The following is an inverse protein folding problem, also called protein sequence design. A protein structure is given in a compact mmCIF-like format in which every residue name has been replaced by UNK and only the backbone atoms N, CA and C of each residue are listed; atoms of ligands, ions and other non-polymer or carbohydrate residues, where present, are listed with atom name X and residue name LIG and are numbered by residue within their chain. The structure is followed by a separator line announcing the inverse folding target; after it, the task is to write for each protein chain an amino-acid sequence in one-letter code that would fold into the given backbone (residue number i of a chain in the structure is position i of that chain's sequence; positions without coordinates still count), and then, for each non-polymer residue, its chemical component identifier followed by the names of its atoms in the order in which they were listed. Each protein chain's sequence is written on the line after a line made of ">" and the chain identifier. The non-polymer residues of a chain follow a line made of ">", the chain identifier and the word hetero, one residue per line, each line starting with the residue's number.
data_IF_342637253171
#
_entry.id   IF_342637253171
#
_cell.length_a   1.000
_cell.length_b   1.000
_cell.length_c   1.000
_cell.angle_alpha   90.00
_cell.angle_beta   90.00
_cell.angle_gamma   90.00
#
_symmetry.space_group_name_H-M   'P 1'
#
loop_
_entity.id
_entity.type
_entity.pdbx_description
1 polymer ?
#
# COMPACT_ATOMS: atom_id res chain seq x y z
N UNK A 1 42.26 8.90 31.70
CA UNK A 1 41.56 7.85 31.70
C UNK A 1 40.29 7.84 32.64
N UNK A 2 38.97 7.45 31.59
CA UNK A 2 37.99 7.24 32.02
C UNK A 2 36.90 8.00 32.96
N UNK A 3 36.27 9.08 32.58
CA UNK A 3 34.50 8.21 32.64
C UNK A 3 33.59 9.27 33.62
N UNK A 4 32.92 10.12 33.30
CA UNK A 4 31.94 10.56 34.23
C UNK A 4 30.46 10.18 34.06
N UNK A 5 30.04 9.40 34.75
CA UNK A 5 28.49 8.92 34.71
C UNK A 5 28.01 9.84 35.06
N UNK A 6 27.04 10.79 34.83
CA UNK A 6 25.70 11.58 34.81
C UNK A 6 24.74 10.95 34.25
N UNK A 7 23.79 9.85 35.03
CA UNK A 7 22.74 10.38 36.37
C UNK A 7 21.65 10.67 35.20
N UNK A 8 20.77 9.76 34.92
CA UNK A 8 19.55 9.42 34.28
C UNK A 8 18.27 9.96 35.17
N UNK A 9 17.94 11.27 35.13
CA UNK A 9 16.63 11.61 36.00
C UNK A 9 15.85 11.88 35.04
N UNK A 10 14.72 10.74 35.56
CA UNK A 10 13.58 10.59 35.49
C UNK A 10 12.98 11.68 35.93
N UNK A 11 12.12 12.63 35.32
CA UNK A 11 10.84 13.33 35.88
C UNK A 11 10.03 14.20 34.91
N UNK A 12 8.53 13.49 34.17
CA UNK A 12 7.88 14.35 33.83
C UNK A 12 7.36 15.39 34.13
N UNK A 13 6.75 16.64 32.85
CA UNK A 13 5.67 17.39 33.19
C UNK A 13 5.08 16.88 31.37
N UNK A 14 4.04 16.71 31.76
CA UNK A 14 2.84 16.81 30.97
C UNK A 14 2.15 18.04 30.46
N UNK A 15 2.68 18.46 29.18
CA UNK A 15 2.13 19.52 28.54
C UNK A 15 1.66 19.50 27.05
N UNK A 16 0.15 19.29 27.18
CA UNK A 16 -0.53 19.39 25.75
C UNK A 16 -0.28 20.09 25.11
N UNK A 17 -0.30 20.52 24.18
CA UNK A 17 -0.43 21.78 23.43
C UNK A 17 -0.24 22.04 22.27
N UNK A 18 -0.79 21.47 21.04
CA UNK A 18 -0.61 21.87 19.42
C UNK A 18 0.61 22.40 18.76
N UNK A 19 0.90 22.06 17.90
CA UNK A 19 1.38 22.44 16.25
C UNK A 19 2.23 21.91 16.03
N UNK A 20 2.13 20.71 15.23
CA UNK A 20 3.06 20.32 13.93
C UNK A 20 3.34 18.77 13.99
N UNK A 21 2.41 17.81 14.06
CA UNK A 21 2.25 16.77 13.37
C UNK A 21 3.84 15.74 13.62
N UNK A 22 4.67 15.97 14.98
CA UNK A 22 5.93 14.69 15.57
C UNK A 22 5.02 13.89 16.58
N UNK A 23 4.28 13.01 16.09
CA UNK A 23 3.87 11.88 16.69
C UNK A 23 4.71 10.50 16.24
N UNK A 24 5.72 10.47 17.08
CA UNK A 24 6.37 9.18 18.00
C UNK A 24 5.41 8.10 17.86
N UNK A 25 5.98 7.45 16.43
CA UNK A 25 5.82 5.99 16.52
C UNK A 25 7.18 5.35 15.91
N UNK A 26 7.27 4.62 17.55
CA UNK A 26 8.65 3.66 17.74
C UNK A 26 8.52 2.47 16.45
N UNK A 27 9.92 2.45 15.79
CA UNK A 27 10.25 1.84 15.01
C UNK A 27 10.58 0.45 15.90
N UNK A 28 9.58 -0.81 15.80
CA UNK A 28 10.27 -2.25 15.60
C UNK A 28 9.56 -3.39 14.95
N UNK A 29 9.43 -3.05 13.63
CA UNK A 29 8.74 -4.47 13.13
C UNK A 29 9.11 -4.11 11.58
N UNK A 30 9.76 -3.90 11.04
CA UNK A 30 10.98 -4.94 10.67
C UNK A 30 10.24 -5.60 10.11
N UNK A 31 10.26 -5.38 9.05
CA UNK A 31 9.61 -6.51 7.31
C UNK A 31 10.14 -7.69 7.71
N UNK A 32 9.54 -8.67 8.32
CA UNK A 32 10.36 -10.22 8.65
C UNK A 32 9.02 -10.65 6.92
N UNK A 33 9.98 -11.52 6.46
CA UNK A 33 9.97 -12.33 5.41
C UNK A 33 9.04 -12.53 4.16
N UNK A 34 9.25 -11.94 3.23
CA UNK A 34 8.73 -11.91 1.22
C UNK A 34 9.35 -13.42 1.39
N UNK A 35 10.26 -13.94 2.04
CA UNK A 35 11.08 -15.40 1.54
C UNK A 35 10.42 -16.49 2.04
N UNK A 36 8.97 -16.43 2.88
CA UNK A 36 8.43 -18.27 3.27
C UNK A 36 7.47 -18.54 2.30
N UNK A 37 7.00 -17.74 0.84
CA UNK A 37 6.12 -18.30 -0.06
C UNK A 37 6.61 -18.86 -1.41
N UNK A 38 8.10 -19.18 -1.04
CA UNK A 38 8.30 -20.13 -2.92
C UNK A 38 9.35 -21.46 -2.52
N UNK A 39 9.31 -21.85 -1.28
CA UNK A 39 10.57 -22.86 -1.02
C UNK A 39 10.25 -23.72 -0.29
N UNK A 40 8.95 -24.53 -0.39
CA UNK A 40 8.32 -25.85 0.22
C UNK A 40 7.12 -26.46 -0.74
N UNK A 41 7.57 -27.15 -1.59
CA UNK A 41 6.31 -28.57 -1.80
C UNK A 41 5.23 -28.83 -2.52
N UNK A 42 4.66 -28.60 -3.35
CA UNK A 42 3.66 -28.76 -3.95
C UNK A 42 3.40 -29.28 -5.24
N UNK A 43 4.52 -29.69 -6.41
CA UNK A 43 4.29 -30.00 -7.58
C UNK A 43 3.83 -31.71 -7.37
N UNK A 44 2.51 -32.15 -7.20
CA UNK A 44 2.46 -33.51 -7.30
C UNK A 44 0.74 -33.42 -7.95
N UNK A 45 1.02 -33.68 -9.16
CA UNK A 45 -0.44 -34.12 -9.80
C UNK A 45 -1.30 -34.73 -8.42
N UNK A 46 -2.52 -34.49 -8.73
CA UNK A 46 -4.15 -34.72 -8.64
C UNK A 46 -4.87 -35.07 -10.10
N UNK A 47 -4.23 -35.23 -11.12
CA UNK A 47 -4.61 -36.40 -12.35
C UNK A 47 -5.64 -37.05 -11.81
N UNK A 48 -7.05 -36.88 -11.51
CA UNK A 48 -7.41 -37.63 -10.26
C UNK A 48 -8.99 -37.25 -10.16
N UNK A 49 -9.78 -37.81 -11.25
CA UNK A 49 -11.36 -37.82 -11.12
C UNK A 49 -12.18 -36.64 -11.09
N UNK A 50 -11.90 -35.34 -12.11
CA UNK A 50 -13.18 -35.01 -12.31
C UNK A 50 -14.58 -36.03 -12.55
N UNK A 51 -15.09 -36.43 -11.69
CA UNK A 51 -16.32 -37.04 -11.92
C UNK A 51 -16.99 -35.81 -13.01
N UNK A 52 -17.40 -36.18 -13.82
CA UNK A 52 -18.60 -35.68 -14.88
C UNK A 52 -19.47 -34.73 -13.77
N UNK A 53 -19.54 -33.50 -13.65
CA UNK A 53 -20.41 -32.73 -13.03
C UNK A 53 -21.72 -33.21 -13.69
N UNK A 54 -22.43 -33.54 -13.34
CA UNK A 54 -24.16 -33.77 -13.95
C UNK A 54 -24.33 -32.47 -14.01
N UNK A 55 -24.69 -31.77 -14.97
CA UNK A 55 -24.71 -30.57 -15.67
C UNK A 55 -26.01 -30.43 -16.34
N UNK A 56 -26.93 -31.50 -15.97
CA UNK A 56 -28.23 -31.90 -16.61
C UNK A 56 -29.15 -31.24 -15.86
N UNK A 57 -28.79 -31.38 -15.03
CA UNK A 57 -29.87 -30.88 -13.96
C UNK A 57 -29.58 -29.26 -12.26
N UNK A 58 -28.27 -28.65 -12.84
CA UNK A 58 -28.22 -27.43 -11.86
C UNK A 58 -28.69 -26.66 -13.57
N UNK A 59 -30.01 -25.48 -12.50
CA UNK A 59 -30.60 -24.97 -13.50
C UNK A 59 -29.33 -23.99 -14.15
N UNK A 60 -29.02 -23.74 -15.86
CA UNK A 60 -28.02 -22.82 -16.78
C UNK A 60 -28.33 -21.75 -15.63
N UNK A 61 -29.54 -21.03 -15.44
CA UNK A 61 -29.56 -19.58 -14.89
C UNK A 61 -28.46 -19.79 -13.35
N UNK A 62 -28.78 -20.86 -12.21
CA UNK A 62 -28.03 -21.31 -11.19
C UNK A 62 -26.84 -21.04 -11.48
N UNK A 63 -26.13 -21.33 -12.53
CA UNK A 63 -25.00 -21.54 -12.87
C UNK A 63 -23.92 -20.50 -13.18
N UNK A 64 -25.27 -19.81 -14.07
CA UNK A 64 -24.72 -18.57 -14.42
C UNK A 64 -24.56 -17.32 -13.79
N UNK A 65 -25.55 -17.43 -12.62
CA UNK A 65 -25.29 -16.12 -11.99
C UNK A 65 -24.11 -16.56 -10.70
N UNK A 66 -23.92 -17.76 -9.89
CA UNK A 66 -22.85 -18.09 -9.98
C UNK A 66 -21.83 -17.69 -10.69
N UNK A 67 -21.15 -17.92 -11.47
CA UNK A 67 -20.19 -17.26 -11.99
C UNK A 67 -19.88 -16.05 -12.17
N UNK A 68 -21.18 -15.08 -12.37
CA UNK A 68 -21.10 -13.45 -12.64
C UNK A 68 -21.38 -13.10 -10.73
N UNK A 69 -21.85 -13.84 -10.14
CA UNK A 69 -21.19 -13.81 -8.33
C UNK A 69 -19.95 -14.08 -8.18
N UNK A 70 -18.80 -14.85 -8.59
CA UNK A 70 -17.74 -15.07 -8.51
C UNK A 70 -16.52 -14.17 -9.36
N UNK A 71 -17.27 -13.64 -10.48
CA UNK A 71 -16.52 -12.30 -11.25
C UNK A 71 -16.87 -11.32 -10.51
N UNK A 72 -17.93 -10.88 -9.60
CA UNK A 72 -18.29 -9.75 -8.85
C UNK A 72 -17.23 -9.57 -7.72
N UNK A 73 -17.15 -11.06 -7.18
CA UNK A 73 -16.01 -11.15 -6.07
C UNK A 73 -14.52 -10.90 -6.39
N UNK A 74 -14.18 -11.53 -7.26
CA UNK A 74 -12.48 -11.69 -8.10
C UNK A 74 -12.82 -9.61 -8.10
N UNK A 75 -13.51 -9.36 -8.82
CA UNK A 75 -13.47 -7.41 -9.21
C UNK A 75 -13.54 -6.53 -7.55
N UNK A 76 -14.18 -7.12 -6.74
CA UNK A 76 -14.02 -6.41 -5.39
C UNK A 76 -13.08 -6.86 -4.63
N UNK A 77 -12.44 -7.85 -4.93
CA UNK A 77 -10.67 -8.75 -3.71
C UNK A 77 -9.87 -7.54 -5.17
N UNK A 78 -9.85 -7.96 -6.34
CA UNK A 78 -9.11 -6.67 -6.59
C UNK A 78 -9.08 -5.29 -6.49
N UNK A 79 -9.91 -4.73 -5.97
CA UNK A 79 -10.61 -3.16 -6.16
C UNK A 79 -9.82 -3.20 -4.16
N UNK A 80 -10.00 -4.09 -3.61
CA UNK A 80 -9.37 -3.89 -2.29
C UNK A 80 -7.67 -4.13 -2.09
N UNK A 81 -7.68 -4.93 -3.14
CA UNK A 81 -5.88 -4.60 -2.92
C UNK A 81 -5.45 -3.94 -3.35
N UNK A 82 -6.16 -3.24 -4.70
CA UNK A 82 -5.49 -2.10 -5.57
C UNK A 82 -5.37 -0.87 -4.24
N UNK A 83 -6.73 -0.44 -3.81
CA UNK A 83 -6.92 0.09 -2.69
C UNK A 83 -5.84 0.23 -1.64
N UNK A 84 -5.57 -1.08 -1.22
CA UNK A 84 -4.13 -1.29 0.19
C UNK A 84 -3.25 -0.86 -0.32
N UNK A 85 -2.58 -0.79 -2.06
CA UNK A 85 -1.70 -0.87 -2.64
C UNK A 85 -1.36 0.31 -2.79
N UNK A 86 -2.24 1.63 -2.84
CA UNK A 86 -2.58 2.83 -2.95
C UNK A 86 -2.68 3.63 -1.78
N UNK A 87 -2.99 2.86 -0.60
CA UNK A 87 -2.41 3.32 1.09
C UNK A 87 -0.85 3.28 1.30
N UNK A 88 -0.50 1.94 0.99
CA UNK A 88 0.84 2.08 0.99
C UNK A 88 1.41 2.84 0.23
N UNK A 89 1.19 3.06 -1.07
CA UNK A 89 2.04 4.39 -1.68
C UNK A 89 1.62 5.70 -1.16
N UNK A 90 0.57 5.66 -0.85
CA UNK A 90 0.12 6.78 0.45
C UNK A 90 1.61 7.25 1.44
N UNK A 91 1.31 6.38 2.34
CA UNK A 91 2.26 6.33 3.70
C UNK A 91 3.63 6.13 3.07
N UNK A 92 4.41 6.08 1.72
CA UNK A 92 5.82 5.83 1.47
C UNK A 92 5.84 7.18 1.26
N UNK A 93 5.20 7.54 0.05
CA UNK A 93 5.03 9.04 -0.49
C UNK A 93 5.24 10.19 1.03
N UNK A 94 4.49 9.78 1.80
CA UNK A 94 4.37 10.76 3.25
C UNK A 94 5.74 10.79 3.63
N UNK A 95 6.30 9.82 4.35
CA UNK A 95 7.54 9.08 4.48
C UNK A 95 8.89 9.86 3.94
N UNK A 96 8.39 9.42 2.27
CA UNK A 96 10.41 10.47 1.64
C UNK A 96 9.52 11.88 1.18
N UNK A 97 8.34 12.16 1.64
CA UNK A 97 8.32 13.64 1.28
C UNK A 97 8.97 14.45 2.82
N UNK A 98 8.58 13.94 3.93
CA UNK A 98 9.15 14.11 5.52
C UNK A 98 10.65 14.10 5.11
N UNK A 99 11.26 12.86 4.92
CA UNK A 99 13.11 13.20 4.76
C UNK A 99 13.37 14.09 3.32
N UNK A 100 12.47 14.10 2.47
CA UNK A 100 12.92 15.57 1.41
C UNK A 100 13.25 16.79 2.28
N UNK A 101 12.36 17.02 3.08
CA UNK A 101 12.45 18.18 3.68
C UNK A 101 13.51 18.35 4.93
N UNK A 102 13.54 17.20 5.86
CA UNK A 102 14.61 17.02 6.52
C UNK A 102 15.66 17.10 5.60
N UNK A 103 16.18 16.69 4.68
CA UNK A 103 17.27 16.91 3.88
C UNK A 103 17.55 18.24 3.52
N UNK A 104 16.51 18.62 3.09
CA UNK A 104 16.22 20.28 3.05
C UNK A 104 16.91 21.20 3.67
N UNK A 105 15.76 21.25 4.50
CA UNK A 105 16.26 21.99 6.21
C UNK A 105 17.85 21.48 6.14
N UNK A 106 18.78 20.54 5.88
CA UNK A 106 20.01 19.78 6.92
C UNK A 106 21.02 21.13 5.49
N UNK A 107 20.56 20.63 4.35
CA UNK A 107 21.48 21.78 3.48
C UNK A 107 20.98 22.89 3.39
N UNK A 108 19.83 23.95 3.90
CA UNK A 108 19.81 25.02 4.14
C UNK A 108 21.06 25.59 5.41
N UNK A 109 21.18 24.58 6.36
CA UNK A 109 21.96 25.59 7.28
C UNK A 109 23.28 25.08 6.68
N UNK A 110 24.02 24.68 5.43
CA UNK A 110 25.18 24.41 4.83
C UNK A 110 25.49 25.62 4.43
N UNK A 111 26.44 26.77 4.57
CA UNK A 111 26.69 27.73 3.72
C UNK A 111 26.98 27.25 2.21
N UNK A 112 26.55 27.85 0.70
CA UNK A 112 26.51 27.50 0.27
C UNK A 112 27.77 27.57 -0.96
N UNK A 113 28.92 28.39 0.06
CA UNK A 113 30.34 27.94 -0.20
C UNK A 113 31.15 27.07 -0.11
N UNK A 114 30.28 26.27 0.98
CA UNK A 114 30.95 25.13 1.52
C UNK A 114 31.39 23.85 0.58
N UNK A 115 32.59 23.29 0.53
CA UNK A 115 33.15 22.41 -0.63
C UNK A 115 32.60 21.09 -0.13
N UNK A 116 31.98 20.45 -1.24
CA UNK A 116 31.30 19.18 -1.32
C UNK A 116 31.65 18.12 -0.65
N UNK A 117 32.58 17.90 -0.07
CA UNK A 117 33.26 17.01 0.97
C UNK A 117 33.33 17.27 2.28
N UNK A 118 32.89 18.70 2.37
CA UNK A 118 32.51 18.68 3.84
C UNK A 118 31.73 18.30 4.62
N UNK A 119 32.35 17.08 5.57
CA UNK A 119 31.43 16.47 6.49
C UNK A 119 30.18 16.87 7.51
N UNK A 120 29.30 16.83 7.43
CA UNK A 120 28.16 17.47 8.20
C UNK A 120 28.13 16.75 9.46
N UNK A 121 27.29 17.54 10.45
CA UNK A 121 26.59 16.89 11.67
C UNK A 121 25.14 16.49 11.28
N UNK A 122 25.04 14.95 10.49
CA UNK A 122 23.79 14.82 10.59
C UNK A 122 22.41 14.68 11.74
N UNK A 123 21.51 15.89 11.83
CA UNK A 123 20.44 16.12 12.53
C UNK A 123 19.63 14.46 13.18
N UNK A 124 19.32 14.34 14.23
CA UNK A 124 18.50 13.38 14.72
C UNK A 124 17.36 13.37 13.75
N UNK A 125 16.43 14.16 13.88
CA UNK A 125 15.59 14.05 12.54
C UNK A 125 15.92 13.70 11.57
N UNK A 126 16.89 14.35 10.72
CA UNK A 126 17.22 13.67 9.55
C UNK A 126 17.79 12.19 9.77
N UNK A 127 18.18 11.70 10.26
CA UNK A 127 18.69 9.95 10.79
C UNK A 127 17.17 9.26 10.54
N UNK A 128 15.91 9.90 11.42
CA UNK A 128 15.16 9.26 11.70
C UNK A 128 13.72 8.84 10.34
N UNK A 129 13.97 10.60 10.00
CA UNK A 129 13.17 10.44 8.92
C UNK A 129 13.85 9.79 7.82
N UNK A 130 14.65 9.62 7.42
CA UNK A 130 15.64 8.29 6.46
C UNK A 130 15.14 6.97 6.89
N UNK A 131 15.77 6.48 7.88
CA UNK A 131 15.14 5.57 8.92
C UNK A 131 13.42 4.86 8.46
N UNK A 132 13.00 5.97 8.55
CA UNK A 132 10.99 5.46 8.33
C UNK A 132 10.91 5.90 7.26
N UNK A 133 11.32 6.49 6.13
CA UNK A 133 11.28 6.12 4.35
C UNK A 133 12.39 4.62 4.12
N UNK A 134 12.73 4.04 4.93
CA UNK A 134 13.78 2.96 4.65
C UNK A 134 14.97 3.17 3.98
N UNK A 135 15.65 4.17 3.94
CA UNK A 135 16.75 4.92 3.50
C UNK A 135 18.09 4.52 4.74
N UNK A 136 18.71 3.07 4.67
CA UNK A 136 19.73 3.14 5.56
C UNK A 136 20.68 4.33 5.14
N UNK A 137 20.98 5.08 4.16
CA UNK A 137 22.33 5.74 3.89
C UNK A 137 22.33 6.63 4.92
N UNK A 138 23.20 7.13 5.89
CA UNK A 138 23.45 7.98 6.66
C UNK A 138 24.47 8.91 6.29
N UNK A 139 23.87 10.06 4.78
CA UNK A 139 24.77 10.74 4.14
C UNK A 139 25.96 11.80 5.36
N UNK A 140 27.08 11.25 4.99
CA UNK A 140 28.07 12.27 5.78
C UNK A 140 28.99 13.37 4.96
N UNK A 141 28.80 13.69 4.03
CA UNK A 141 29.15 15.03 3.06
C UNK A 141 28.39 15.87 2.78
N UNK A 142 28.00 17.08 2.10
CA UNK A 142 27.19 17.83 1.85
C UNK A 142 27.06 16.86 0.54
N UNK A 143 27.90 16.10 -0.52
CA UNK A 143 27.64 16.27 -1.80
C UNK A 143 26.70 14.76 -1.21
N UNK A 144 26.66 13.94 -0.41
CA UNK A 144 25.98 12.53 -0.12
C UNK A 144 24.33 13.21 -0.18
N UNK A 145 24.12 14.86 0.76
CA UNK A 145 23.27 15.20 0.84
C UNK A 145 22.10 15.54 -0.63
N UNK A 146 22.91 16.54 -1.12
CA UNK A 146 22.59 16.69 -2.63
C UNK A 146 21.94 15.47 -3.63
N UNK A 147 22.89 14.20 -3.03
CA UNK A 147 22.57 13.26 -3.92
C UNK A 147 21.56 12.70 -3.51
N UNK A 148 21.30 12.40 -2.61
CA UNK A 148 20.23 11.67 -1.62
C UNK A 148 18.99 12.86 -1.77
N UNK A 149 19.02 14.06 -1.83
CA UNK A 149 17.82 14.61 -2.27
C UNK A 149 17.50 14.47 -3.60
N UNK A 150 18.06 14.40 -4.75
CA UNK A 150 18.10 13.54 -6.12
C UNK A 150 17.39 12.60 -6.03
N UNK A 151 18.13 11.98 -5.32
CA UNK A 151 17.30 9.89 -5.34
C UNK A 151 15.94 9.99 -4.75
N UNK A 152 15.39 10.51 -3.54
CA UNK A 152 14.24 11.06 -2.88
C UNK A 152 13.14 11.39 -3.43
N UNK A 153 13.88 12.71 -4.29
CA UNK A 153 13.11 13.56 -5.18
C UNK A 153 12.33 12.57 -6.55
N UNK A 154 13.36 11.82 -6.59
CA UNK A 154 12.98 10.69 -8.04
C UNK A 154 12.41 9.77 -7.66
N UNK A 155 12.10 8.99 -6.24
CA UNK A 155 11.22 8.20 -5.49
C UNK A 155 10.13 8.37 -5.50
N UNK A 156 9.92 9.71 -5.25
CA UNK A 156 8.91 10.53 -4.98
C UNK A 156 7.91 10.38 -6.32
N UNK A 157 8.59 10.76 -7.51
CA UNK A 157 8.23 11.39 -8.58
C UNK A 157 7.72 9.88 -9.57
N UNK A 158 8.37 9.03 -9.02
CA UNK A 158 8.05 7.28 -9.73
C UNK A 158 6.68 6.80 -8.92
N UNK A 159 7.15 7.11 -7.56
CA UNK A 159 6.07 6.49 -6.59
C UNK A 159 4.51 7.61 -7.06
N UNK A 160 4.43 8.53 -7.23
CA UNK A 160 3.52 9.60 -7.82
C UNK A 160 2.91 9.15 -9.62
N UNK A 161 3.21 8.89 -10.34
CA UNK A 161 3.31 8.52 -11.25
C UNK A 161 2.04 6.71 -11.10
N UNK A 162 3.04 6.23 -10.31
CA UNK A 162 2.70 4.96 -10.21
C UNK A 162 1.39 5.10 -9.47
N UNK A 163 0.91 5.83 -8.46
CA UNK A 163 -0.21 6.08 -7.55
C UNK A 163 -1.02 6.48 -8.60
N UNK A 164 -0.98 7.59 -9.54
CA UNK A 164 -1.70 8.30 -10.65
C UNK A 164 -2.41 7.14 -11.40
N UNK A 165 -1.83 5.93 -12.02
CA UNK A 165 -1.73 4.76 -12.77
C UNK A 165 -2.55 3.72 -12.11
N UNK A 166 -2.62 3.51 -10.62
CA UNK A 166 -3.34 2.75 -9.64
C UNK A 166 -4.89 3.46 -9.48
N UNK A 167 -5.07 4.57 -9.51
CA UNK A 167 -6.04 5.21 -9.34
C UNK A 167 -7.10 4.82 -10.52
N UNK A 168 -6.64 5.41 -11.72
CA UNK A 168 -6.99 5.19 -12.80
C UNK A 168 -7.56 3.71 -13.00
N UNK A 169 -6.83 2.63 -12.72
CA UNK A 169 -7.29 1.06 -12.55
C UNK A 169 -8.11 1.25 -11.41
N UNK A 170 -8.34 1.63 -10.09
CA UNK A 170 -9.08 1.68 -9.10
C UNK A 170 -10.74 2.34 -9.68
N UNK A 171 -10.76 3.41 -11.05
CA UNK A 171 -11.96 4.13 -11.71
C UNK A 171 -12.27 3.01 -12.05
N UNK A 172 -11.47 2.21 -12.90
CA UNK A 172 -11.50 1.25 -14.14
C UNK A 172 -12.48 -0.23 -13.69
N UNK A 173 -12.20 -0.47 -12.32
CA UNK A 173 -12.39 -1.63 -11.50
C UNK A 173 -13.63 -0.96 -11.06
N UNK A 174 -13.62 -0.04 -10.18
CA UNK A 174 -15.24 0.09 -10.12
C UNK A 174 -16.14 0.48 -11.08
N UNK A 175 -15.91 0.83 -12.03
CA UNK A 175 -16.78 0.89 -13.50
C UNK A 175 -17.41 -0.72 -13.84
N UNK A 176 -16.06 -1.35 -14.17
CA UNK A 176 -16.38 -2.83 -14.32
C UNK A 176 -17.60 -3.32 -13.32
N UNK A 177 -17.00 -3.47 -12.14
CA UNK A 177 -17.72 -3.85 -10.95
C UNK A 177 -19.80 -3.29 -10.80
N UNK A 178 -19.43 -1.93 -10.92
CA UNK A 178 -21.48 -1.67 -11.06
C UNK A 178 -21.97 -2.16 -12.23
N UNK A 179 -21.24 -2.11 -13.43
CA UNK A 179 -21.42 -2.82 -14.53
C UNK A 179 -22.20 -4.44 -14.26
N UNK A 180 -21.20 -4.80 -13.70
CA UNK A 180 -21.34 -6.28 -13.28
C UNK A 180 -22.72 -6.43 -12.08
N UNK A 181 -22.99 -5.75 -11.26
CA UNK A 181 -23.95 -5.78 -10.27
C UNK A 181 -25.22 -4.97 -11.12
N UNK A 182 -25.35 -4.45 -12.54
CA UNK A 182 -26.33 -4.01 -13.07
C UNK A 182 -26.50 -5.03 -13.50
N UNK A 183 -25.73 -5.59 -14.57
CA UNK A 183 -26.15 -7.17 -15.18
C UNK A 183 -26.60 -8.41 -14.51
N UNK A 184 -26.06 -8.06 -13.33
CA UNK A 184 -26.83 -9.20 -12.04
C UNK A 184 -28.23 -8.37 -11.45
N UNK A 185 -28.36 -7.27 -11.32
CA UNK A 185 -29.82 -7.01 -10.66
C UNK A 185 -30.44 -6.73 -12.19
N UNK A 186 -30.49 -6.78 -12.97
CA UNK A 186 -31.49 -7.10 -14.17
C UNK A 186 -31.38 -8.83 -14.90
N UNK A 187 -30.70 -9.58 -14.10
CA UNK A 187 -30.70 -10.99 -14.28
C UNK A 187 -31.86 -11.21 -13.59
N UNK A 188 -31.62 -10.89 -12.08
CA UNK A 188 -32.88 -11.49 -11.23
C UNK A 188 -33.87 -10.45 -11.10
N UNK A 189 -33.88 -9.45 -11.67
CA UNK A 189 -35.42 -8.83 -12.11
C UNK A 189 -35.41 -10.39 -12.90
N UNK A 190 -35.02 -10.19 -14.36
CA UNK A 190 -35.62 -10.64 -15.41
C UNK A 190 -36.01 -12.69 -14.76
N UNK A 191 -35.06 -13.11 -13.90
CA UNK A 191 -35.97 -14.33 -13.58
C UNK A 191 -36.95 -14.14 -12.68
N UNK A 192 -37.16 -13.30 -11.49
CA UNK A 192 -38.39 -12.56 -10.94
C UNK A 192 -39.12 -12.67 -11.82
N UNK A 193 -39.21 -11.96 -13.47
CA UNK A 193 -40.56 -11.99 -14.05
C UNK A 193 -40.73 -12.82 -14.72
N UNK A 194 -39.71 -14.32 -15.41
CA UNK A 194 -40.05 -14.97 -15.74
C UNK A 194 -41.07 -15.93 -14.54
N UNK A 195 -40.73 -16.23 -13.52
CA UNK A 195 -41.11 -17.15 -12.26
C UNK A 195 -42.37 -16.62 -12.45
N UNK A 196 -43.09 -15.36 -11.98
CA UNK A 196 -44.24 -14.04 -12.31
C UNK A 196 -44.93 -15.01 -13.55
N UNK A 197 -44.48 -14.90 -14.52
CA UNK A 197 -44.86 -14.84 -15.91
C UNK A 197 -45.19 -16.72 -15.46
N UNK A 198 -44.78 -17.75 -15.69
CA UNK A 198 -45.10 -18.88 -15.12
C UNK A 198 -46.38 -19.46 -14.10
N UNK A 199 -46.15 -18.44 -13.02
CA UNK A 199 -47.41 -18.74 -12.04
C UNK A 199 -48.55 -17.84 -12.68
N UNK A 200 -48.17 -16.71 -13.02
CA UNK A 200 -49.49 -16.36 -14.18
C UNK A 200 -50.19 -17.22 -15.03
N UNK A 201 -49.08 -17.95 -15.40
CA UNK A 201 -49.63 -18.72 -16.90
C UNK A 201 -50.64 -20.37 -15.74
N UNK A 202 -50.03 -20.57 -14.66
CA UNK A 202 -50.57 -21.49 -14.08
C UNK A 202 -51.83 -21.10 -13.17
N UNK A 203 -52.40 -20.45 -13.12
CA UNK A 203 -53.74 -19.77 -12.49
C UNK A 203 -54.91 -19.42 -13.79
#
# INVERSE_FOLDING_TARGET
>A
MSTKKKVLTLGGVFILGVLGGSVLMYNDSIYHSVNDALGKGATQNAVGGVTSIDISSMDIETALMAVQSERAKLLEAQLKDQIASVQQKNDQIAKLNSALEAVRNQLGQIPSDSPAGKVITVSTELKTALADAGISAVPQTKEDLERLQQQIAGQISASSNSQQMDMLRIQSLSNKRNEAFDVMTNFVKKMQDSRNSIIGNMR
#
